data_IF_492232079431
#
_entry.id   IF_492232079431
#
_cell.length_a   1.000
_cell.length_b   1.000
_cell.length_c   1.000
_cell.angle_alpha   90.00
_cell.angle_beta   90.00
_cell.angle_gamma   90.00
#
_symmetry.space_group_name_H-M   'P 1'
#
loop_
_entity.id
_entity.type
_entity.pdbx_description
1 polymer ?
#
# COMPACT_ATOMS: atom_id res chain seq x y z
N UNK A 1 -11.14 -15.70 -10.74
CA UNK A 1 -10.04 -16.12 -9.64
C UNK A 1 -10.76 -16.92 -8.69
N UNK A 2 -12.01 -16.70 -8.21
CA UNK A 2 -12.58 -17.62 -7.32
C UNK A 2 -12.71 -19.05 -8.00
N UNK A 3 -13.28 -19.37 -9.34
CA UNK A 3 -12.67 -21.11 -9.84
C UNK A 3 -11.61 -20.89 -9.53
N UNK A 4 -10.37 -20.50 -10.05
CA UNK A 4 -9.27 -21.10 -9.97
C UNK A 4 -8.22 -21.30 -8.75
N UNK A 5 -8.98 -20.68 -7.74
CA UNK A 5 -8.06 -21.18 -6.08
C UNK A 5 -8.47 -22.30 -6.10
N UNK A 6 -9.66 -22.58 -6.14
CA UNK A 6 -9.95 -24.24 -5.70
C UNK A 6 -8.91 -25.64 -6.14
N UNK A 7 -7.91 -25.26 -6.99
CA UNK A 7 -6.99 -26.56 -6.93
C UNK A 7 -5.28 -25.85 -6.80
N UNK A 8 -5.65 -24.21 -6.28
CA UNK A 8 -4.06 -23.61 -6.41
C UNK A 8 -3.44 -24.19 -5.48
N UNK A 9 -2.42 -24.32 -4.93
CA UNK A 9 -1.13 -24.22 -3.67
C UNK A 9 -1.46 -22.60 -3.21
N UNK A 10 -1.15 -21.74 -4.09
CA UNK A 10 -0.98 -20.62 -3.72
C UNK A 10 -1.71 -19.18 -4.05
N UNK A 11 -2.29 -18.29 -3.67
CA UNK A 11 -2.65 -17.21 -4.40
C UNK A 11 -1.50 -15.44 -3.71
N UNK A 12 -1.40 -15.34 -4.69
CA UNK A 12 -0.75 -13.98 -4.07
C UNK A 12 -1.92 -12.84 -4.63
N UNK A 13 -1.95 -11.94 -3.80
CA UNK A 13 -2.73 -10.92 -4.02
C UNK A 13 -2.33 -9.24 -3.40
N UNK A 14 -2.44 -8.34 -4.88
CA UNK A 14 -2.09 -6.92 -4.80
C UNK A 14 -3.24 -6.25 -4.02
N UNK A 15 -3.07 -5.98 -2.68
CA UNK A 15 -4.02 -5.02 -1.81
C UNK A 15 -4.17 -4.08 -2.28
N UNK A 16 -3.67 -3.43 -3.22
CA UNK A 16 -3.31 -1.77 -3.98
C UNK A 16 -4.69 -2.10 -5.17
N UNK A 17 -4.15 -3.77 -5.74
CA UNK A 17 -5.30 -3.78 -6.67
C UNK A 17 -7.16 -4.24 -6.67
N UNK A 18 -6.82 -4.78 -5.59
CA UNK A 18 -7.65 -5.51 -4.83
C UNK A 18 -9.06 -4.50 -4.51
N UNK A 19 -8.12 -3.52 -3.77
CA UNK A 19 -8.67 -2.89 -2.96
C UNK A 19 -9.11 -1.37 -3.79
N UNK A 20 -8.14 -0.59 -4.25
CA UNK A 20 -8.60 0.68 -4.95
C UNK A 20 -8.35 0.24 -6.61
N UNK A 21 -8.08 -0.38 -6.70
CA UNK A 21 -8.02 -0.91 -8.67
C UNK A 21 -6.67 -0.40 -8.79
N UNK A 22 -5.55 -0.28 -8.25
CA UNK A 22 -3.97 -0.02 -8.50
C UNK A 22 -3.97 0.79 -7.75
N UNK A 23 -2.64 1.80 -8.26
CA UNK A 23 -1.30 3.00 -7.52
C UNK A 23 -1.78 3.81 -7.53
N UNK A 24 -2.17 4.44 -8.81
CA UNK A 24 -2.66 5.97 -8.53
C UNK A 24 -4.22 6.05 -7.51
N UNK A 25 -5.27 4.84 -8.06
CA UNK A 25 -6.49 4.74 -7.43
C UNK A 25 -6.29 4.73 -6.02
N UNK A 26 -5.39 4.34 -5.09
CA UNK A 26 -4.81 3.87 -3.60
C UNK A 26 -4.18 5.30 -3.31
N UNK A 27 -3.80 6.51 -3.94
CA UNK A 27 -3.56 7.92 -3.99
C UNK A 27 -5.02 8.77 -3.36
N UNK A 28 -5.46 8.15 -4.70
CA UNK A 28 -6.83 9.56 -5.28
C UNK A 28 -8.16 8.96 -4.41
N UNK A 29 -8.10 7.89 -3.90
CA UNK A 29 -9.90 7.94 -3.89
C UNK A 29 -10.32 8.30 -2.82
N UNK A 30 -11.66 7.86 -2.03
CA UNK A 30 -12.45 8.61 -1.61
C UNK A 30 -13.49 7.63 -0.20
N UNK A 31 -13.05 6.56 -1.10
CA UNK A 31 -13.64 5.04 -0.51
C UNK A 31 -13.95 5.22 1.23
N UNK A 32 -14.67 5.17 1.81
CA UNK A 32 -14.87 4.84 3.17
C UNK A 32 -14.15 3.30 3.23
N UNK A 33 -13.29 3.41 4.80
CA UNK A 33 -13.44 2.05 5.57
C UNK A 33 -13.85 1.13 5.06
N UNK A 34 -15.90 1.16 5.45
CA UNK A 34 -16.13 -0.02 5.15
C UNK A 34 -16.64 -0.64 3.51
N UNK A 35 -16.30 0.18 2.71
CA UNK A 35 -16.49 0.07 1.13
C UNK A 35 -14.73 -0.79 0.84
N UNK A 36 -13.68 -0.55 1.73
CA UNK A 36 -12.81 -1.04 1.69
C UNK A 36 -12.70 -2.33 2.44
N UNK A 37 -12.96 -2.93 3.16
CA UNK A 37 -13.35 -3.83 4.32
C UNK A 37 -13.95 -4.84 3.24
N UNK A 38 -15.21 -3.82 2.96
CA UNK A 38 -16.36 -4.80 1.93
C UNK A 38 -15.14 -5.85 1.14
N UNK A 39 -14.44 -4.77 -0.05
CA UNK A 39 -13.43 -5.48 -1.22
C UNK A 39 -12.38 -6.51 -0.18
N UNK A 40 -11.97 -6.41 0.56
CA UNK A 40 -11.03 -7.10 1.54
C UNK A 40 -11.81 -8.82 1.95
N UNK A 41 -13.09 -8.67 1.78
CA UNK A 41 -13.88 -9.82 1.96
C UNK A 41 -14.04 -11.22 0.86
N UNK A 42 -12.86 -10.65 -0.54
CA UNK A 42 -12.97 -11.45 -1.50
C UNK A 42 -10.91 -12.54 -0.78
N UNK A 43 -10.53 -12.09 0.24
CA UNK A 43 -9.17 -13.10 0.61
C UNK A 43 -10.47 -14.07 1.36
N UNK A 44 -10.95 -13.60 2.29
CA UNK A 44 -12.11 -14.64 3.27
C UNK A 44 -12.69 -15.63 2.33
N UNK A 45 -13.36 -15.22 1.09
CA UNK A 45 -14.32 -16.21 0.19
C UNK A 45 -13.45 -17.28 -0.74
N UNK A 46 -12.00 -16.66 -0.84
CA UNK A 46 -10.59 -17.63 -1.41
C UNK A 46 -10.35 -18.85 -0.26
N UNK A 47 -10.44 -18.45 1.00
CA UNK A 47 -9.92 -19.22 1.77
C UNK A 47 -11.19 -20.35 2.41
N UNK A 48 -12.73 -20.06 2.34
CA UNK A 48 -13.67 -20.48 1.94
C UNK A 48 -13.89 -21.72 1.04
N UNK A 49 -13.42 -21.40 -0.32
CA UNK A 49 -13.39 -22.13 -1.29
C UNK A 49 -12.36 -23.50 -1.59
N UNK A 50 -11.09 -23.03 -0.78
CA UNK A 50 -9.99 -23.69 -0.54
C UNK A 50 -9.39 -23.30 0.94
N UNK A 51 -9.92 -24.29 1.55
CA UNK A 51 -8.76 -24.44 3.18
C UNK A 51 -7.60 -24.13 2.98
N UNK A 52 -6.86 -24.51 2.35
CA UNK A 52 -5.62 -25.28 1.95
C UNK A 52 -4.65 -23.83 0.95
N UNK A 53 -5.39 -23.20 0.20
CA UNK A 53 -4.45 -22.50 -0.29
C UNK A 53 -3.76 -21.14 0.49
N UNK A 54 -2.45 -21.61 0.37
CA UNK A 54 -1.72 -20.20 0.98
C UNK A 54 -2.00 -19.05 0.45
N UNK A 55 -2.21 -17.86 1.18
CA UNK A 55 -2.50 -16.36 0.75
C UNK A 55 -1.67 -15.59 0.84
N UNK A 56 -0.70 -15.45 0.15
CA UNK A 56 0.30 -14.31 0.32
C UNK A 56 -0.17 -12.65 0.08
N UNK A 57 -0.08 -11.76 0.26
CA UNK A 57 -0.49 -10.71 0.25
C UNK A 57 0.63 -9.17 0.35
N UNK A 58 0.48 -8.55 -0.32
CA UNK A 58 1.49 -7.32 -0.55
C UNK A 58 0.87 -5.91 -0.36
N UNK A 59 1.50 -5.33 -0.28
CA UNK A 59 0.57 -4.00 -0.72
C UNK A 59 1.87 -2.82 -0.94
N UNK A 60 1.68 -2.08 -1.63
CA UNK A 60 2.66 -0.84 -2.01
C UNK A 60 2.97 0.68 -1.19
N UNK A 61 4.05 0.71 -0.24
CA UNK A 61 4.74 2.13 0.53
C UNK A 61 4.97 2.63 -0.52
N UNK A 62 4.06 4.20 -0.48
CA UNK A 62 4.78 4.86 -1.47
C UNK A 62 5.85 5.71 -1.04
N UNK A 63 6.62 6.58 -1.34
CA UNK A 63 7.57 7.47 -1.15
C UNK A 63 6.72 9.04 -1.39
N UNK A 64 7.25 9.76 -0.25
CA UNK A 64 6.95 10.88 -0.37
C UNK A 64 6.92 11.49 -1.32
N UNK A 65 6.77 12.59 -2.45
CA UNK A 65 7.77 12.75 -3.57
C UNK A 65 8.48 14.32 -2.96
N UNK A 66 9.38 14.43 -3.65
CA UNK A 66 10.04 15.41 -3.59
C UNK A 66 9.60 17.40 -3.98
N UNK A 67 8.31 16.91 -4.31
CA UNK A 67 7.64 17.96 -5.22
C UNK A 67 6.66 18.12 -4.81
N UNK A 68 5.58 19.61 -5.15
CA UNK A 68 4.38 19.97 -4.76
C UNK A 68 3.84 19.94 -6.09
N UNK A 69 3.00 18.86 -5.72
CA UNK A 69 1.73 18.42 -6.86
C UNK A 69 0.70 17.76 -6.43
N UNK A 70 -0.71 17.90 -7.63
CA UNK A 70 -1.47 17.05 -7.55
C UNK A 70 -2.00 15.81 -8.75
N UNK A 71 -1.15 16.14 -9.12
CA UNK A 71 -1.33 14.99 -10.50
C UNK A 71 -1.49 14.15 -10.49
N UNK A 72 -1.29 12.83 -9.43
CA UNK A 72 -1.31 11.95 -9.25
C UNK A 72 -1.27 11.35 -7.58
N UNK A 73 -1.22 12.72 -7.02
CA UNK A 73 -0.92 12.87 -5.79
C UNK A 73 -2.53 13.34 -4.74
N UNK A 74 -3.08 13.47 -3.40
CA UNK A 74 -4.04 13.94 -2.91
C UNK A 74 -3.85 15.33 -2.81
N UNK A 75 -4.65 16.12 -3.00
CA UNK A 75 -4.61 17.68 -3.33
C UNK A 75 -3.74 18.49 -2.28
N UNK A 76 -3.81 18.08 -1.34
CA UNK A 76 -2.97 18.68 -0.45
C UNK A 76 -1.55 18.76 -0.14
N UNK A 77 -0.80 17.89 -1.47
CA UNK A 77 0.62 17.78 -1.75
C UNK A 77 0.75 18.81 -3.05
N UNK A 78 -0.57 19.46 -3.39
CA UNK A 78 0.23 20.31 -4.26
C UNK A 78 0.72 22.34 -3.34
N UNK A 79 0.47 21.63 -2.49
CA UNK A 79 0.64 22.73 -1.31
C UNK A 79 1.99 22.22 -0.39
N UNK A 80 1.53 21.03 0.30
CA UNK A 80 3.05 20.61 1.68
C UNK A 80 4.02 19.58 0.75
N UNK A 81 3.89 19.11 -0.64
CA UNK A 81 4.57 17.88 -1.31
C UNK A 81 6.24 17.78 -0.81
N UNK A 82 6.87 18.92 -1.11
CA UNK A 82 7.90 18.85 -0.88
C UNK A 82 8.77 18.83 0.69
N UNK A 83 7.37 19.97 0.99
CA UNK A 83 7.76 19.86 3.15
C UNK A 83 7.51 18.91 3.46
N UNK A 84 6.63 17.92 3.06
CA UNK A 84 6.59 16.83 3.79
C UNK A 84 7.73 15.81 3.44
N UNK A 85 8.59 15.75 2.15
CA UNK A 85 9.64 14.27 1.46
C UNK A 85 10.60 15.43 3.09
N UNK A 86 11.11 17.11 2.96
CA UNK A 86 12.13 17.34 3.66
C UNK A 86 11.76 16.77 5.10
N UNK A 87 10.96 16.81 5.53
CA UNK A 87 10.21 16.43 7.10
C UNK A 87 10.82 14.98 7.30
N UNK A 88 10.47 14.43 6.41
CA UNK A 88 10.65 12.70 6.35
C UNK A 88 12.08 12.51 6.90
N UNK A 89 13.37 13.67 5.38
CA UNK A 89 14.67 13.33 5.42
C UNK A 89 14.73 13.56 7.06
N UNK A 90 14.79 14.57 6.97
CA UNK A 90 15.05 15.26 8.41
C UNK A 90 14.77 13.70 9.83
N UNK A 91 13.73 13.84 10.06
CA UNK A 91 13.33 12.78 11.18
C UNK A 91 14.13 11.71 10.50
N UNK A 92 14.46 11.04 9.34
CA UNK A 92 15.35 9.66 9.44
C UNK A 92 16.64 10.41 9.62
N UNK A 93 17.05 11.24 9.02
CA UNK A 93 18.52 11.74 9.89
C UNK A 93 18.74 11.92 11.30
N UNK A 94 17.69 12.40 11.90
CA UNK A 94 17.60 12.33 13.44
C UNK A 94 18.11 10.75 13.76
N UNK A 95 16.96 9.72 13.60
CA UNK A 95 16.92 8.22 13.92
C UNK A 95 18.23 7.66 13.30
N UNK A 96 18.73 8.15 12.17
CA UNK A 96 20.33 7.26 11.71
C UNK A 96 21.26 7.39 13.27
N UNK A 97 21.03 9.34 13.14
CA UNK A 97 22.59 9.35 14.20
C UNK A 97 22.18 8.83 16.00
N UNK A 98 20.99 9.03 15.97
CA UNK A 98 20.53 8.46 17.54
C UNK A 98 21.33 6.90 17.44
N UNK A 99 20.75 6.03 16.30
CA UNK A 99 21.19 4.66 16.31
C UNK A 99 22.63 4.10 16.01
N UNK A 100 23.68 4.86 16.13
CA UNK A 100 24.93 4.97 15.74
C UNK A 100 25.34 4.45 14.54
N UNK A 101 24.65 4.38 13.50
CA UNK A 101 25.27 4.22 12.29
C UNK A 101 25.24 3.36 11.47
N UNK A 102 24.50 2.05 11.67
CA UNK A 102 24.07 1.25 11.10
C UNK A 102 23.48 1.47 9.68
N UNK A 103 23.76 1.60 8.62
CA UNK A 103 23.02 1.96 7.44
C UNK A 103 22.36 1.09 7.15
N UNK A 104 20.80 1.11 7.42
CA UNK A 104 20.05 -0.37 6.68
C UNK A 104 20.05 0.05 5.22
N UNK A 105 20.83 -0.48 4.43
CA UNK A 105 20.44 -0.19 2.95
C UNK A 105 18.99 -1.09 2.26
N UNK A 106 18.36 -0.22 1.84
CA UNK A 106 17.52 -1.47 1.72
C UNK A 106 17.59 -1.18 -0.35
#
# INVERSE_FOLDING_TARGET
>A
MLEQVRTADYAILSIDQLVYGGIVPSRLHRLTEAACMERLTLARQLKEINPSVKLLAFNLIMRAPAYSSSEEEPDYYALYGAELCERGEAARSASNRMDGGRAVSV
#
